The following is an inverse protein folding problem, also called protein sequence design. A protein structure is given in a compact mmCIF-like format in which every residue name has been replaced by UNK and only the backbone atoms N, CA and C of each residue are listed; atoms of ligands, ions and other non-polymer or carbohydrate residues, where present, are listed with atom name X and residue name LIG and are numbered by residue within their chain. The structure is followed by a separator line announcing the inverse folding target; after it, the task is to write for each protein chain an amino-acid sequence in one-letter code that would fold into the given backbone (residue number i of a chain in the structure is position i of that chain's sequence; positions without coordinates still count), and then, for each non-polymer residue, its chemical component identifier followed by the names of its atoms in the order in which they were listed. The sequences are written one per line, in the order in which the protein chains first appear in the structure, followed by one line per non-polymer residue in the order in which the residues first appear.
data_IF_841712667721
#
_entry.id   IF_841712667721
#
_cell.length_a   1.000
_cell.length_b   1.000
_cell.length_c   1.000
_cell.angle_alpha   90.00
_cell.angle_beta   90.00
_cell.angle_gamma   90.00
#
_symmetry.space_group_name_H-M   'P 1'
#
loop_
_entity.id
_entity.type
_entity.pdbx_description
1 polymer ?
#
# COMPACT_ATOMS: atom_id res chain seq x y z
N UNK A 1 5.03 19.30 -15.55
CA UNK A 1 3.61 18.37 -15.55
C UNK A 1 3.52 16.90 -15.14
N UNK A 2 3.36 16.81 -13.60
CA UNK A 2 3.29 15.63 -12.79
C UNK A 2 2.96 14.64 -14.37
N UNK A 3 4.21 13.19 -14.03
CA UNK A 3 4.21 12.10 -15.04
C UNK A 3 2.23 11.70 -14.25
N UNK A 4 1.47 11.14 -15.54
CA UNK A 4 0.13 10.18 -15.29
C UNK A 4 0.31 9.32 -14.38
N UNK A 5 -0.04 9.18 -13.21
CA UNK A 5 -0.28 8.29 -11.91
C UNK A 5 -1.03 7.06 -12.81
N UNK A 6 -0.37 6.02 -12.58
CA UNK A 6 -0.41 4.45 -13.36
C UNK A 6 -1.74 4.01 -12.40
N UNK A 7 -2.64 3.75 -12.97
CA UNK A 7 -3.52 3.26 -12.43
C UNK A 7 -3.34 1.86 -11.70
N UNK A 8 -3.17 1.94 -10.41
CA UNK A 8 -2.78 0.37 -9.72
C UNK A 8 -4.33 -0.29 -9.18
N UNK A 9 -3.80 -1.89 -9.89
CA UNK A 9 -5.03 -2.15 -8.88
C UNK A 9 -4.83 -2.72 -7.59
N UNK A 10 -6.01 -2.00 -6.90
CA UNK A 10 -5.85 -2.70 -5.29
C UNK A 10 -6.29 -3.62 -4.93
N UNK A 11 -5.26 -4.41 -4.27
CA UNK A 11 -5.52 -5.56 -3.34
C UNK A 11 -6.68 -5.31 -2.54
N UNK A 12 -7.76 -6.76 -2.04
CA UNK A 12 -8.77 -6.33 -0.89
C UNK A 12 -7.81 -6.44 0.41
N UNK A 13 -8.44 -5.43 0.78
CA UNK A 13 -7.98 -5.60 2.69
C UNK A 13 -7.78 -6.51 3.79
N UNK A 14 -6.95 -7.26 3.95
CA UNK A 14 -6.61 -7.91 4.97
C UNK A 14 -7.54 -8.40 6.08
N UNK A 15 -8.67 -9.34 6.15
CA UNK A 15 -9.53 -9.51 7.40
C UNK A 15 -9.20 -10.49 8.46
N UNK A 16 -9.47 -10.53 9.36
CA UNK A 16 -8.90 -10.78 10.62
C UNK A 16 -8.77 -12.60 10.20
N UNK A 17 -9.29 -13.57 9.68
CA UNK A 17 -8.80 -15.02 9.06
C UNK A 17 -7.97 -14.68 7.96
N UNK A 18 -7.30 -13.60 7.74
CA UNK A 18 -6.19 -13.68 6.23
C UNK A 18 -5.26 -14.47 6.87
N UNK A 19 -4.31 -15.17 6.23
CA UNK A 19 -2.71 -15.90 6.58
C UNK A 19 -1.66 -14.34 6.62
N UNK A 20 -1.14 -14.48 7.32
CA UNK A 20 0.19 -13.29 7.66
C UNK A 20 1.17 -13.71 6.46
N UNK A 21 1.38 -12.40 5.56
CA UNK A 21 2.44 -12.48 5.01
C UNK A 21 4.04 -12.95 5.50
N UNK A 22 4.75 -12.87 4.67
CA UNK A 22 5.92 -13.54 5.35
C UNK A 22 6.58 -12.09 6.08
N UNK A 23 7.02 -12.38 6.88
CA UNK A 23 8.35 -11.47 7.91
C UNK A 23 9.79 -11.19 7.60
N UNK A 24 10.29 -10.61 6.96
CA UNK A 24 11.38 -10.35 6.94
C UNK A 24 12.11 -11.20 5.63
N UNK A 25 11.53 -11.40 4.70
CA UNK A 25 11.65 -11.99 3.04
C UNK A 25 12.55 -11.27 2.27
N UNK A 26 12.96 -10.02 2.66
CA UNK A 26 13.46 -8.87 2.34
C UNK A 26 12.50 -8.01 0.83
N UNK A 27 11.52 -8.52 0.88
CA UNK A 27 10.46 -7.65 0.20
C UNK A 27 10.35 -6.50 1.12
N UNK A 28 9.94 -5.44 0.67
CA UNK A 28 9.92 -4.20 1.16
C UNK A 28 8.24 -3.89 1.32
N UNK A 29 7.59 -4.58 2.20
CA UNK A 29 5.58 -4.28 2.64
C UNK A 29 5.26 -2.96 2.81
N UNK A 30 4.24 -1.96 2.54
CA UNK A 30 3.87 -1.54 3.19
C UNK A 30 2.31 -1.84 3.96
N UNK A 31 2.01 -1.97 5.00
CA UNK A 31 0.80 -2.01 5.98
C UNK A 31 0.52 -0.79 6.27
N UNK A 32 -0.85 -0.88 5.47
CA UNK A 32 -1.64 0.75 5.00
C UNK A 32 -3.26 0.28 5.52
N UNK A 33 -4.08 0.78 6.15
CA UNK A 33 -5.63 1.62 5.96
C UNK A 33 -5.70 1.99 5.02
N UNK A 34 -6.83 1.85 3.84
CA UNK A 34 -7.04 2.86 2.95
C UNK A 34 -8.26 3.79 3.32
N UNK A 35 -8.52 3.85 4.44
CA UNK A 35 -9.40 4.80 5.15
C UNK A 35 -8.20 5.94 6.06
N UNK A 36 -6.88 5.29 6.22
CA UNK A 36 -6.35 6.06 7.11
C UNK A 36 -5.84 6.98 6.71
N UNK A 37 -5.82 8.45 7.34
CA UNK A 37 -5.61 9.86 6.70
C UNK A 37 -3.62 9.81 6.84
N UNK A 38 -3.50 9.15 7.88
CA UNK A 38 -2.05 9.34 7.73
C UNK A 38 -1.59 8.01 6.78
N UNK A 39 -1.67 7.06 6.71
CA UNK A 39 -1.35 5.94 6.32
C UNK A 39 -1.52 6.39 4.30
N UNK A 40 -2.88 7.29 4.27
CA UNK A 40 -2.24 7.96 2.75
C UNK A 40 -1.36 8.90 2.57
N UNK A 41 -0.77 10.02 3.23
CA UNK A 41 0.37 10.57 3.32
C UNK A 41 1.56 10.06 2.58
N UNK A 42 1.84 8.49 3.18
CA UNK A 42 2.87 7.44 2.87
C UNK A 42 2.37 6.91 1.50
N UNK A 43 1.48 6.66 1.19
CA UNK A 43 0.95 6.11 0.01
C UNK A 43 1.39 7.02 -1.08
N UNK A 44 0.66 8.61 -1.11
CA UNK A 44 1.00 9.42 -1.93
C UNK A 44 2.61 9.53 -2.42
N UNK A 45 3.34 9.66 -1.53
CA UNK A 45 4.71 9.69 -1.31
C UNK A 45 5.60 8.67 -2.30
N UNK A 46 4.95 7.09 -2.07
CA UNK A 46 5.01 5.92 -2.79
C UNK A 46 4.77 6.27 -4.26
N UNK A 47 3.66 6.78 -4.65
CA UNK A 47 3.08 6.73 -6.37
C UNK A 47 3.77 8.00 -6.88
N UNK A 48 3.81 8.97 -6.05
CA UNK A 48 4.72 10.07 -6.53
C UNK A 48 6.05 9.65 -7.53
N UNK A 49 6.67 9.11 -7.46
CA UNK A 49 7.76 8.68 -8.35
C UNK A 49 7.40 7.55 -9.34
#
# INVERSE_FOLDING_TARGET
MAPPAVVENLPPPLKSSAEQPPLFDGTMRLYTSYACPYAHRVWITRNYK
#
